data_IF_619790149814
#
_entry.id   IF_619790149814
#
_cell.length_a   1.000
_cell.length_b   1.000
_cell.length_c   1.000
_cell.angle_alpha   90.00
_cell.angle_beta   90.00
_cell.angle_gamma   90.00
#
_symmetry.space_group_name_H-M   'P 1'
#
loop_
_entity.id
_entity.type
_entity.pdbx_description
1 polymer ?
#
# COMPACT_ATOMS: atom_id res chain seq x y z
N UNK A 1 -2.48 7.27 23.45
CA UNK A 1 -1.62 7.42 22.94
C UNK A 1 -1.05 8.36 21.71
N UNK A 2 -1.34 9.67 22.04
CA UNK A 2 -1.41 10.06 20.09
C UNK A 2 0.06 9.62 20.01
N UNK A 3 0.26 9.13 18.61
CA UNK A 3 1.66 9.00 18.02
C UNK A 3 2.19 9.97 17.53
N UNK A 4 3.32 11.01 17.71
CA UNK A 4 4.01 12.17 17.17
C UNK A 4 3.78 12.09 15.71
N UNK A 5 2.81 12.60 14.75
CA UNK A 5 3.04 12.69 13.66
C UNK A 5 4.30 12.43 13.23
N UNK A 6 5.71 12.20 13.14
CA UNK A 6 6.76 12.52 12.39
C UNK A 6 6.16 12.04 10.48
N UNK A 7 6.87 12.98 9.54
CA UNK A 7 7.22 12.42 8.30
C UNK A 7 7.85 11.39 8.31
N UNK A 8 7.28 10.45 7.43
CA UNK A 8 7.76 9.43 7.40
C UNK A 8 8.84 9.31 5.68
N UNK A 9 9.81 8.93 6.78
CA UNK A 9 10.69 8.81 5.22
C UNK A 9 11.32 7.68 5.27
N UNK A 10 10.45 7.33 3.67
CA UNK A 10 11.07 6.12 3.30
C UNK A 10 11.96 5.96 2.40
N UNK A 11 12.95 4.59 2.70
CA UNK A 11 13.68 4.30 2.80
C UNK A 11 14.01 2.86 1.81
N UNK A 12 15.01 2.33 0.93
CA UNK A 12 15.13 0.72 0.62
C UNK A 12 14.59 -0.07 1.97
N UNK A 13 15.09 -0.11 3.10
CA UNK A 13 15.10 -0.65 4.04
C UNK A 13 14.13 -0.42 4.89
N UNK A 14 13.28 0.22 4.49
CA UNK A 14 11.66 0.58 5.29
C UNK A 14 10.96 -0.50 5.32
N UNK A 15 9.69 -0.95 5.86
CA UNK A 15 9.03 -2.67 6.00
C UNK A 15 7.77 -1.67 5.81
N UNK A 16 7.30 -1.02 5.19
CA UNK A 16 5.93 -0.47 4.92
C UNK A 16 4.61 -1.63 5.27
N UNK A 17 3.80 -0.95 6.12
CA UNK A 17 2.36 -2.67 6.16
C UNK A 17 0.97 -0.96 6.31
N UNK A 18 0.34 -1.93 5.78
CA UNK A 18 -1.73 -1.81 5.52
C UNK A 18 -1.93 -1.32 7.05
N UNK A 19 -2.11 -0.16 7.50
CA UNK A 19 -2.92 -0.25 8.97
C UNK A 19 -4.39 -1.65 9.07
N UNK A 20 -4.29 -2.13 10.44
CA UNK A 20 -5.53 -3.50 10.27
C UNK A 20 -6.38 -2.84 10.09
N UNK A 21 -7.32 -1.76 10.05
CA UNK A 21 -8.72 -1.09 9.89
C UNK A 21 -8.49 -0.57 8.19
N UNK A 22 -7.48 -0.46 7.32
CA UNK A 22 -7.67 -0.45 5.76
C UNK A 22 -7.64 -1.98 5.15
N UNK A 23 -8.83 -1.93 4.21
CA UNK A 23 -9.02 -2.97 3.26
C UNK A 23 -9.09 -2.71 2.16
N UNK A 24 -8.36 -3.40 0.56
CA UNK A 24 -8.55 -3.01 -0.70
C UNK A 24 -9.54 -4.00 -0.85
N UNK A 25 -10.56 -3.39 -1.36
CA UNK A 25 -12.02 -4.20 -2.01
C UNK A 25 -11.94 -3.44 -3.51
N UNK A 26 -12.47 -4.57 -4.51
CA UNK A 26 -13.22 -4.89 -5.46
C UNK A 26 -14.10 -4.02 -5.42
N UNK A 27 -15.00 -2.60 -5.91
CA UNK A 27 -15.97 -2.25 -6.32
C UNK A 27 -16.62 -2.62 -7.56
N UNK A 28 -17.65 -3.45 -7.86
CA UNK A 28 -18.33 -3.53 -9.39
C UNK A 28 -19.04 -2.61 -9.68
N UNK A 29 -19.80 -1.65 -9.28
CA UNK A 29 -20.25 -1.01 -9.59
C UNK A 29 -19.03 0.59 -10.44
N UNK A 30 -18.13 0.85 -10.10
CA UNK A 30 -17.03 1.31 -10.55
C UNK A 30 -15.95 0.45 -11.51
N UNK A 31 -16.26 -0.86 -11.49
CA UNK A 31 -15.33 -1.29 -12.05
C UNK A 31 -13.61 -1.76 -11.83
N UNK A 32 -13.29 -1.37 -10.34
CA UNK A 32 -12.36 -0.84 -9.58
C UNK A 32 -11.69 -1.07 -8.13
N UNK A 33 -10.43 -1.02 -7.57
CA UNK A 33 -10.25 -1.37 -6.47
C UNK A 33 -10.32 0.03 -5.56
N UNK A 34 -10.47 -0.30 -4.51
CA UNK A 34 -10.66 1.02 -3.25
C UNK A 34 -9.86 0.51 -2.31
N UNK A 35 -9.10 1.74 -1.61
CA UNK A 35 -8.56 1.56 -0.39
C UNK A 35 -9.78 2.10 0.15
N UNK A 36 -10.02 1.32 1.79
CA UNK A 36 -10.94 1.46 2.36
C UNK A 36 -10.55 2.27 3.97
N UNK A 37 -10.43 3.10 4.24
CA UNK A 37 -10.24 3.35 5.50
C UNK A 37 -11.10 4.24 6.36
N UNK A 38 -11.09 4.42 7.81
CA UNK A 38 -12.16 4.59 8.09
C UNK A 38 -12.46 6.08 8.26
N UNK A 39 -11.63 6.80 7.78
CA UNK A 39 -11.98 8.30 7.55
C UNK A 39 -12.15 8.55 5.56
N UNK A 40 -11.38 7.78 5.46
CA UNK A 40 -11.80 8.26 3.81
C UNK A 40 -11.63 7.07 2.83
N UNK A 41 -12.26 6.75 1.65
CA UNK A 41 -12.07 5.62 0.31
C UNK A 41 -10.72 6.28 -0.81
N UNK A 42 -9.84 5.63 -0.62
CA UNK A 42 -8.36 6.19 -1.57
C UNK A 42 -9.41 5.19 -3.25
N UNK A 43 -8.79 5.87 -4.22
CA UNK A 43 -8.96 4.76 -5.97
C UNK A 43 -7.80 5.05 -6.21
N UNK A 44 -6.67 3.51 -5.82
CA UNK A 44 -5.57 3.61 -6.95
C UNK A 44 -5.59 3.15 -8.18
N UNK A 45 -4.55 3.81 -8.70
CA UNK A 45 -4.11 2.82 -10.21
C UNK A 45 -4.16 1.43 -9.85
N UNK A 46 -3.40 0.93 -11.10
CA UNK A 46 -3.21 -0.28 -10.85
C UNK A 46 -2.06 -0.38 -10.45
N UNK A 47 -0.74 0.56 -10.86
CA UNK A 47 0.84 0.04 -10.29
C UNK A 47 0.75 0.46 -8.70
N UNK A 48 -0.04 1.21 -8.17
CA UNK A 48 -0.28 1.72 -6.72
C UNK A 48 -1.01 0.56 -6.16
N UNK A 49 -1.77 0.05 -6.77
CA UNK A 49 -2.92 -0.98 -6.23
C UNK A 49 -1.44 -2.15 -6.11
N UNK A 50 -0.66 -2.50 -6.32
CA UNK A 50 -0.07 -3.59 -6.76
C UNK A 50 1.10 -3.37 -5.81
N UNK A 51 1.61 -2.40 -5.83
CA UNK A 51 2.64 -1.55 -4.78
C UNK A 51 1.79 -1.85 -3.12
N UNK A 52 0.59 -1.32 -2.88
CA UNK A 52 -0.26 -1.51 -1.99
C UNK A 52 -0.36 -2.90 -1.01
N UNK A 53 -0.65 -3.95 -2.32
CA UNK A 53 -0.74 -5.17 -2.04
C UNK A 53 0.62 -5.96 -1.77
N UNK A 54 1.30 -5.30 -1.52
CA UNK A 54 3.05 -5.95 -0.84
C UNK A 54 3.04 -5.08 0.27
N UNK A 55 2.59 -4.15 0.73
CA UNK A 55 2.74 -3.47 1.59
C UNK A 55 2.11 -4.47 3.17
N UNK A 56 3.13 -5.58 3.29
CA UNK A 56 2.74 -6.69 4.27
C UNK A 56 3.07 -6.05 5.64
N UNK A 57 3.95 -5.38 5.95
CA UNK A 57 4.64 -5.33 6.93
C UNK A 57 5.87 -6.62 7.53
N UNK A 58 6.05 -7.06 6.24
CA UNK A 58 7.41 -7.69 6.64
C UNK A 58 8.34 -7.38 5.39
N UNK A 59 8.09 -7.12 4.27
CA UNK A 59 8.93 -7.22 2.87
C UNK A 59 9.51 -5.82 2.78
N UNK A 60 10.67 -5.28 2.75
CA UNK A 60 11.23 -4.41 2.56
C UNK A 60 10.92 -3.61 1.11
N UNK A 61 10.85 -1.80 1.03
CA UNK A 61 10.87 -1.59 -0.20
C UNK A 61 11.81 -1.52 -0.87
N UNK A 62 12.67 -2.25 -0.59
CA UNK A 62 13.90 -2.92 -1.81
C UNK A 62 13.44 -4.04 -2.63
N UNK A 63 12.79 -5.45 -1.49
CA UNK A 63 12.17 -6.28 -1.99
C UNK A 63 11.29 -6.01 -2.98
N UNK A 64 9.83 -5.04 -2.41
CA UNK A 64 8.85 -4.80 -3.23
C UNK A 64 9.58 -4.36 -4.57
N UNK A 65 10.27 -3.38 -4.66
CA UNK A 65 10.97 -2.42 -5.53
C UNK A 65 11.51 -3.73 -6.96
N UNK A 66 12.28 -4.73 -6.17
CA UNK A 66 12.75 -5.95 -7.06
C UNK A 66 11.92 -7.12 -7.70
N UNK A 67 11.22 -7.28 -6.82
CA UNK A 67 9.53 -7.69 -7.30
C UNK A 67 8.78 -7.06 -8.73
N UNK A 68 8.87 -6.31 -8.37
CA UNK A 68 7.87 -5.45 -9.19
C UNK A 68 8.95 -5.26 -10.54
N UNK A 69 9.75 -4.70 -10.17
CA UNK A 69 10.69 -4.72 -11.61
C UNK A 69 10.94 -5.98 -12.53
N UNK A 70 10.87 -7.39 -11.41
CA UNK A 70 10.40 -8.56 -12.29
C UNK A 70 9.29 -8.78 -13.30
N UNK A 71 8.54 -7.97 -12.62
CA UNK A 71 7.05 -8.59 -13.39
C UNK A 71 6.33 -7.53 -14.25
N UNK A 72 7.32 -6.34 -14.12
CA UNK A 72 6.87 -5.92 -15.22
C UNK A 72 7.99 -5.31 -16.45
N UNK A 73 9.34 -5.63 -16.47
CA UNK A 73 10.39 -6.24 -17.16
C UNK A 73 9.61 -6.48 -18.74
#
# INVERSE_FOLDING_TARGET
>A
MMALRERAMVSPQSVPSLPKHVRIQYDPVRQAFAVLSPEKVFWPNDISLDILRRCDGRSTVGHIIAGLAADYD
#
